data_IF_411762194933
#
_entry.id   IF_411762194933
#
_cell.length_a   1.000
_cell.length_b   1.000
_cell.length_c   1.000
_cell.angle_alpha   90.00
_cell.angle_beta   90.00
_cell.angle_gamma   90.00
#
_symmetry.space_group_name_H-M   'P 1'
#
loop_
_entity.id
_entity.type
_entity.pdbx_description
1 polymer ?
#
# COMPACT_ATOMS: atom_id res chain seq x y z
N UNK A 1 -6.00 2.40 -6.08
CA UNK A 1 -4.95 1.09 -5.88
C UNK A 1 -5.69 -0.32 -5.98
N UNK A 2 -6.77 -0.42 -5.97
CA UNK A 2 -7.58 -1.76 -5.99
C UNK A 2 -7.27 -2.31 -7.53
N UNK A 3 -8.30 -0.99 -7.84
CA UNK A 3 -8.17 -1.76 -9.19
C UNK A 3 -7.28 -1.72 -9.90
N UNK A 4 -6.16 -1.55 -9.73
CA UNK A 4 -4.42 -1.92 -10.58
C UNK A 4 -4.08 -3.66 -9.70
N UNK A 5 -4.15 -4.09 -8.73
CA UNK A 5 -4.03 -5.09 -8.11
C UNK A 5 -5.08 -6.55 -8.52
N UNK A 6 -6.43 -6.08 -8.75
CA UNK A 6 -7.29 -6.69 -9.23
C UNK A 6 -6.91 -7.14 -10.84
N UNK A 7 -6.44 -5.92 -12.01
CA UNK A 7 -6.06 -6.33 -12.83
C UNK A 7 -4.68 -7.21 -13.10
N UNK A 8 -4.05 -7.08 -12.04
CA UNK A 8 -3.04 -8.22 -11.74
C UNK A 8 -3.01 -9.42 -11.45
N UNK A 9 -3.79 -9.69 -11.38
CA UNK A 9 -4.42 -11.19 -10.62
C UNK A 9 -4.22 -10.96 -9.06
N UNK A 10 -4.40 -10.12 -8.12
CA UNK A 10 -3.58 -9.95 -6.67
C UNK A 10 -5.10 -9.88 -6.31
N UNK A 11 -5.23 -10.39 -4.96
CA UNK A 11 -6.67 -10.49 -4.06
C UNK A 11 -6.45 -9.55 -3.20
N UNK A 12 -7.66 -8.24 -3.19
CA UNK A 12 -7.76 -7.27 -2.19
C UNK A 12 -9.06 -7.87 -1.12
N UNK A 13 -8.70 -8.14 0.36
CA UNK A 13 -9.95 -8.15 1.25
C UNK A 13 -9.68 -7.91 2.60
N UNK A 14 -10.74 -7.75 3.37
CA UNK A 14 -10.83 -7.54 5.24
C UNK A 14 -10.19 -9.13 5.69
N UNK A 15 -9.52 -9.36 6.95
CA UNK A 15 -9.61 -10.35 7.55
C UNK A 15 -10.99 -10.10 8.48
N UNK A 16 -11.98 -11.43 9.31
CA UNK A 16 -12.79 -11.45 9.47
C UNK A 16 -13.06 -10.91 11.45
N UNK A 17 -11.79 -10.68 11.58
CA UNK A 17 -11.05 -10.41 12.75
C UNK A 17 -11.20 -8.38 12.92
N UNK A 18 -10.49 -8.34 11.89
CA UNK A 18 -10.48 -7.06 11.21
C UNK A 18 -10.77 -6.46 10.21
N UNK A 19 -12.34 -6.07 10.31
CA UNK A 19 -12.82 -5.32 9.27
C UNK A 19 -12.81 -3.55 9.14
N UNK A 20 -12.15 -3.89 7.97
CA UNK A 20 -12.13 -1.96 7.51
C UNK A 20 -10.35 -2.35 6.59
N UNK A 21 -9.48 -3.33 7.47
CA UNK A 21 -7.91 -3.25 6.96
C UNK A 21 -8.47 -4.04 5.69
N UNK A 22 -8.07 -3.31 4.78
CA UNK A 22 -7.95 -4.05 3.19
C UNK A 22 -6.66 -4.65 2.93
N UNK A 23 -6.09 -5.81 2.53
CA UNK A 23 -4.96 -6.33 2.64
C UNK A 23 -5.29 -6.80 1.43
N UNK A 24 -3.50 -7.08 0.98
CA UNK A 24 -2.92 -7.56 -0.57
C UNK A 24 -2.61 -9.40 0.09
N UNK A 25 -3.02 -9.71 -1.03
CA UNK A 25 -3.04 -11.69 -1.14
C UNK A 25 -2.63 -12.16 -2.33
N UNK A 26 -1.78 -13.30 -2.28
CA UNK A 26 -1.46 -13.56 -3.10
C UNK A 26 -2.74 -14.72 -3.99
N UNK A 27 -3.18 -14.89 -4.79
CA UNK A 27 -3.64 -15.27 -5.69
C UNK A 27 -4.48 -16.64 -5.23
N UNK A 28 -3.52 -17.47 -5.47
CA UNK A 28 -3.75 -18.73 -4.88
C UNK A 28 -3.24 -18.98 -3.29
N UNK A 29 -2.73 -18.68 -2.15
CA UNK A 29 -2.77 -18.76 -0.88
C UNK A 29 -3.03 -17.34 -0.03
N UNK A 30 -3.64 -17.27 1.49
CA UNK A 30 -3.61 -16.20 1.62
C UNK A 30 -2.91 -15.61 2.74
N UNK A 31 -1.81 -15.24 1.90
CA UNK A 31 -0.37 -14.91 2.30
C UNK A 31 0.18 -13.73 1.50
N UNK A 32 1.16 -12.84 1.62
CA UNK A 32 1.14 -12.67 2.86
C UNK A 32 0.23 -11.62 3.81
N UNK A 33 -1.19 -10.81 3.30
CA UNK A 33 -1.90 -10.10 3.88
C UNK A 33 -1.36 -9.35 4.01
N UNK A 34 -0.37 -8.46 2.90
CA UNK A 34 -0.32 -6.98 3.09
C UNK A 34 -0.96 -5.38 3.03
N UNK A 35 -1.34 -4.97 4.30
CA UNK A 35 -2.18 -3.92 4.95
C UNK A 35 -1.55 -2.52 3.91
N UNK A 36 -0.96 -2.55 2.76
CA UNK A 36 -0.15 -1.78 1.68
C UNK A 36 -0.38 -2.11 0.29
N UNK A 37 -0.52 -1.01 -0.58
CA UNK A 37 -0.35 -1.50 -2.01
C UNK A 37 0.69 -0.91 -2.55
N UNK A 38 1.32 -0.50 -2.24
CA UNK A 38 3.00 0.25 -2.38
C UNK A 38 3.79 0.09 -1.30
N UNK A 39 5.03 -0.65 -1.81
CA UNK A 39 6.40 -0.62 -1.05
C UNK A 39 7.31 -0.88 -1.22
N UNK A 40 8.75 -1.02 -0.65
CA UNK A 40 9.93 -1.24 -0.81
C UNK A 40 9.97 -2.89 -0.82
N UNK A 41 10.70 -3.67 -1.36
CA UNK A 41 11.04 -5.46 -1.10
C UNK A 41 9.24 -5.75 -1.32
N UNK A 42 8.49 -6.81 -0.72
CA UNK A 42 7.21 -7.64 -0.51
C UNK A 42 7.47 -8.05 -2.14
N UNK A 43 8.68 -9.00 -2.33
CA UNK A 43 8.67 -9.75 -4.10
C UNK A 43 7.49 -10.23 -3.93
N UNK A 44 7.04 -11.11 -3.30
CA UNK A 44 6.22 -12.18 -3.69
C UNK A 44 4.72 -11.73 -4.37
N UNK A 45 4.32 -10.29 -3.85
CA UNK A 45 3.37 -9.41 -4.26
C UNK A 45 3.50 -8.62 -5.46
N UNK A 46 4.65 -8.14 -5.97
CA UNK A 46 5.48 -7.58 -7.15
C UNK A 46 4.34 -7.83 -8.29
N UNK A 47 4.27 -9.33 -8.24
CA UNK A 47 3.28 -9.32 -9.70
C UNK A 47 1.96 -9.54 -9.88
N UNK A 48 1.74 -9.02 -8.10
CA UNK A 48 -0.02 -8.87 -7.93
C UNK A 48 -0.24 -7.44 -8.15
N UNK A 49 0.40 -6.67 -8.31
CA UNK A 49 -0.01 -4.97 -8.68
C UNK A 49 0.55 -4.25 -7.13
N UNK A 50 1.11 -4.87 -6.39
CA UNK A 50 2.22 -3.91 -5.04
C UNK A 50 3.30 -3.17 -6.36
N UNK A 51 3.36 -2.08 -5.47
CA UNK A 51 4.61 -1.25 -6.74
C UNK A 51 5.64 -0.89 -6.02
N UNK A 52 6.55 -0.34 -6.25
CA UNK A 52 7.71 0.51 -5.48
C UNK A 52 7.79 2.19 -6.05
N UNK A 53 6.61 2.46 -7.35
CA UNK A 53 6.95 3.66 -7.64
C UNK A 53 6.01 4.78 -6.39
N UNK A 54 7.04 5.77 -6.14
CA UNK A 54 6.40 6.69 -5.09
C UNK A 54 5.15 7.51 -5.45
N UNK A 55 4.35 8.33 -4.63
CA UNK A 55 3.91 9.43 -4.94
C UNK A 55 4.62 10.60 -4.66
N UNK A 56 4.83 11.06 -5.55
CA UNK A 56 6.03 12.11 -5.71
C UNK A 56 4.74 13.46 -5.87
N UNK A 57 4.91 14.38 -4.42
CA UNK A 57 4.37 15.52 -4.42
C UNK A 57 5.28 16.88 -4.62
N UNK A 58 5.24 18.08 -5.02
CA UNK A 58 5.86 19.51 -4.53
C UNK A 58 5.18 20.36 -3.73
N UNK A 59 5.89 20.98 -2.86
CA UNK A 59 5.20 21.93 -2.26
C UNK A 59 6.20 23.16 -2.01
N UNK A 60 6.40 24.43 -2.50
CA UNK A 60 6.92 25.76 -2.70
C UNK A 60 6.58 26.29 -0.48
N UNK A 61 7.98 26.07 -0.05
CA UNK A 61 7.78 26.37 1.45
C UNK A 61 8.07 28.06 1.37
N UNK A 62 6.65 28.56 2.42
CA UNK A 62 6.04 29.98 2.90
C UNK A 62 6.87 30.25 3.96
N UNK A 63 7.22 31.20 4.70
CA UNK A 63 7.01 32.08 5.89
C UNK A 63 5.98 31.22 6.97
N UNK A 64 5.13 30.86 6.74
CA UNK A 64 3.73 30.67 7.39
C UNK A 64 3.92 28.99 7.42
N UNK A 65 4.66 28.28 6.85
CA UNK A 65 5.07 26.87 7.05
C UNK A 65 5.75 26.83 8.56
N UNK A 66 5.89 26.12 9.53
CA UNK A 66 7.02 25.91 10.69
C UNK A 66 7.75 25.05 10.94
N UNK A 67 7.02 23.53 10.25
CA UNK A 67 7.69 22.39 10.56
C UNK A 67 6.93 21.66 9.47
N UNK A 68 7.98 20.12 9.10
CA UNK A 68 7.50 19.23 8.74
C UNK A 68 7.74 18.09 9.87
N UNK A 69 6.68 17.15 9.62
CA UNK A 69 6.53 16.31 10.23
C UNK A 69 6.38 15.08 9.76
N UNK A 70 7.41 13.89 9.55
CA UNK A 70 7.41 12.67 8.80
C UNK A 70 6.77 11.13 10.04
N UNK A 71 6.29 10.35 10.44
CA UNK A 71 6.03 9.54 11.27
C UNK A 71 6.12 8.63 10.60
N UNK A 72 5.69 6.93 10.94
CA UNK A 72 5.15 5.81 10.46
C UNK A 72 4.02 5.90 11.54
N UNK A 73 2.80 4.90 10.84
CA UNK A 73 1.12 4.70 11.01
C UNK A 73 0.90 4.61 12.68
N UNK A 74 2.14 3.86 13.69
CA UNK A 74 2.21 3.44 15.07
C UNK A 74 3.74 3.12 15.63
#
# INVERSE_FOLDING_TARGET
ESERILHCNGRVFCLDDEPGVHRVWLPSVETPGLAMSRAFGDFCVKEFGVISVPEVTQWSITSKDQFVILASDG
#
